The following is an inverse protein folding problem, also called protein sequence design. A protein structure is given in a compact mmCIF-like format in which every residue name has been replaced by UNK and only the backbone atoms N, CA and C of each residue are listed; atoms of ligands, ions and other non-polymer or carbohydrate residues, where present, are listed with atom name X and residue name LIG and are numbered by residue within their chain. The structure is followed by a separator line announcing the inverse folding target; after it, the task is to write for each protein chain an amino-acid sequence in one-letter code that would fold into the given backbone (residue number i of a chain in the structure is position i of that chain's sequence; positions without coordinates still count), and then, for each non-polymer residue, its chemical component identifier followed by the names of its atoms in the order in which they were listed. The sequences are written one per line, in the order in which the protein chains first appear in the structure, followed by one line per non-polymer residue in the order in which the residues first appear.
data_IF_342635869622
#
_entry.id   IF_342635869622
#
_cell.length_a   1.000
_cell.length_b   1.000
_cell.length_c   1.000
_cell.angle_alpha   90.00
_cell.angle_beta   90.00
_cell.angle_gamma   90.00
#
_symmetry.space_group_name_H-M   'P 1'
#
loop_
_entity.id
_entity.type
_entity.pdbx_description
1 polymer ?
#
# COMPACT_ATOMS: atom_id res chain seq x y z
N UNK A 1 18.36 8.52 -7.88
CA UNK A 1 17.18 9.15 -8.23
C UNK A 1 15.92 8.24 -7.88
N UNK A 2 14.95 8.04 -7.07
CA UNK A 2 14.06 7.69 -6.70
C UNK A 2 13.67 6.37 -8.28
N UNK A 3 13.32 5.57 -7.82
CA UNK A 3 12.71 4.12 -8.63
C UNK A 3 11.66 3.49 -7.93
N UNK A 4 10.33 3.54 -8.40
CA UNK A 4 9.25 2.91 -8.26
C UNK A 4 8.72 1.77 -9.30
N UNK A 5 7.96 0.80 -9.08
CA UNK A 5 7.26 -0.37 -9.64
C UNK A 5 6.62 0.13 -9.20
N UNK A 6 5.51 -0.01 -10.48
CA UNK A 6 3.50 -0.02 -10.44
C UNK A 6 3.22 -1.52 -10.96
N UNK A 7 2.96 -2.20 -10.10
CA UNK A 7 1.91 -3.40 -10.52
C UNK A 7 1.13 -3.50 -10.51
N UNK A 8 0.14 -4.59 -11.04
CA UNK A 8 -1.38 -4.79 -11.20
C UNK A 8 -1.76 -6.09 -10.93
N UNK A 9 -2.81 -6.07 -10.07
CA UNK A 9 -3.67 -7.30 -10.01
C UNK A 9 -3.32 -8.23 -9.41
N UNK A 10 -2.11 -8.15 -8.62
CA UNK A 10 -1.15 -9.13 -7.71
C UNK A 10 -0.21 -9.77 -8.37
N UNK A 11 0.47 -8.57 -9.58
CA UNK A 11 1.75 -8.80 -9.97
C UNK A 11 1.67 -9.21 -11.54
N UNK A 12 0.22 -9.41 -12.40
CA UNK A 12 0.46 -10.14 -13.68
C UNK A 12 1.15 -8.99 -14.49
N UNK A 13 0.75 -7.41 -14.27
CA UNK A 13 1.83 -6.37 -15.08
C UNK A 13 2.42 -5.84 -13.95
N UNK A 14 3.53 -5.37 -14.41
CA UNK A 14 4.56 -4.56 -13.70
C UNK A 14 5.32 -3.51 -14.83
N UNK A 15 5.57 -1.97 -14.25
CA UNK A 15 6.20 -1.21 -15.12
C UNK A 15 6.95 -0.71 -13.93
N UNK A 16 8.27 -0.16 -14.86
CA UNK A 16 9.20 1.05 -13.71
C UNK A 16 8.57 2.39 -14.19
N UNK A 17 8.44 2.84 -12.86
CA UNK A 17 7.86 4.39 -12.93
C UNK A 17 9.79 5.33 -12.95
N UNK A 18 9.55 6.15 -13.50
CA UNK A 18 10.84 6.80 -13.45
C UNK A 18 10.31 8.11 -12.98
N UNK A 19 11.42 9.24 -12.47
CA UNK A 19 10.92 11.25 -12.17
C UNK A 19 9.65 11.10 -13.28
N UNK A 20 8.95 11.04 -14.12
CA UNK A 20 7.95 11.90 -14.89
C UNK A 20 6.68 11.46 -14.64
N UNK A 21 6.13 10.48 -13.83
CA UNK A 21 4.79 10.17 -13.74
C UNK A 21 3.84 11.21 -13.32
N UNK A 22 2.74 11.08 -13.43
CA UNK A 22 1.89 11.98 -13.19
C UNK A 22 0.56 11.13 -12.72
N UNK A 23 -0.17 12.13 -12.25
CA UNK A 23 -1.32 11.56 -11.64
C UNK A 23 -2.65 10.45 -12.15
N UNK A 24 -2.59 10.81 -13.53
CA UNK A 24 -2.53 9.68 -14.39
C UNK A 24 -2.13 7.95 -15.02
N UNK A 25 -0.99 8.34 -14.42
CA UNK A 25 -0.38 6.96 -14.04
C UNK A 25 -1.29 5.73 -12.75
N UNK A 26 -1.89 6.62 -11.81
CA UNK A 26 -2.61 5.88 -11.37
C UNK A 26 -3.79 6.08 -11.24
N UNK A 27 -4.23 7.51 -11.40
CA UNK A 27 -6.21 7.15 -11.26
C UNK A 27 -6.63 6.83 -12.76
N UNK A 28 -5.61 6.43 -13.54
CA UNK A 28 -6.67 5.54 -14.72
C UNK A 28 -6.80 4.45 -14.33
N UNK A 29 -5.93 3.65 -13.77
CA UNK A 29 -5.91 1.87 -13.29
C UNK A 29 -6.96 2.10 -12.05
N UNK A 30 -6.94 3.02 -10.96
CA UNK A 30 -7.69 2.82 -9.91
C UNK A 30 -9.23 2.88 -10.52
N UNK A 31 -9.56 3.68 -11.36
CA UNK A 31 -11.01 3.47 -11.50
C UNK A 31 -11.52 3.12 -12.78
N UNK A 32 -10.62 1.84 -13.02
CA UNK A 32 -10.92 0.70 -13.83
C UNK A 32 -11.15 -0.41 -12.92
N UNK A 33 -10.85 -0.53 -11.57
CA UNK A 33 -11.06 -1.43 -10.70
C UNK A 33 -12.45 -1.73 -10.64
N UNK A 34 -12.75 -2.98 -10.54
CA UNK A 34 -13.94 -3.82 -10.41
C UNK A 34 -14.13 -4.54 -9.42
N UNK A 35 -12.93 -4.65 -8.54
CA UNK A 35 -12.64 -5.82 -6.99
C UNK A 35 -13.01 -7.66 -7.68
N UNK A 36 -12.56 -7.64 -9.40
CA UNK A 36 -12.63 -8.91 -9.47
C UNK A 36 -11.31 -9.16 -10.53
N UNK A 37 -11.51 -8.86 -11.70
CA UNK A 37 -10.05 -8.83 -12.75
C UNK A 37 -9.19 -7.62 -12.76
N UNK A 38 -9.85 -6.54 -12.31
CA UNK A 38 -8.79 -5.17 -11.55
C UNK A 38 -9.24 -4.76 -10.59
N UNK A 39 -8.20 -5.61 -9.58
CA UNK A 39 -8.61 -5.29 -8.27
C UNK A 39 -7.63 -4.98 -7.16
N UNK A 40 -6.50 -4.83 -7.90
CA UNK A 40 -5.05 -4.37 -7.25
C UNK A 40 -4.22 -3.40 -7.84
N UNK A 41 -3.55 -2.40 -6.97
CA UNK A 41 -2.65 -1.72 -7.62
C UNK A 41 -1.49 -1.55 -6.43
N UNK A 42 -0.50 -2.19 -7.11
CA UNK A 42 0.69 -1.58 -5.91
C UNK A 42 2.12 -1.23 -6.34
N UNK A 43 2.35 0.07 -5.51
CA UNK A 43 3.65 1.11 -6.24
C UNK A 43 4.86 0.56 -5.14
N UNK A 44 5.49 0.22 -5.39
CA UNK A 44 6.89 -0.30 -4.73
C UNK A 44 7.90 0.15 -5.00
N UNK A 45 8.51 0.87 -3.67
CA UNK A 45 9.92 1.93 -3.77
C UNK A 45 10.57 0.88 -4.14
N UNK A 46 11.85 0.75 -5.00
CA UNK A 46 12.81 0.64 -5.68
C UNK A 46 14.28 0.61 -4.33
N UNK A 47 14.66 -0.29 -3.95
CA UNK A 47 16.30 0.18 -3.27
C UNK A 47 17.36 1.12 -4.38
N UNK A 48 17.87 1.48 -3.54
CA UNK A 48 18.67 2.96 -4.52
C UNK A 48 19.61 2.12 -5.26
N UNK A 49 19.52 2.65 -6.37
CA UNK A 49 20.71 1.98 -7.37
C UNK A 49 20.45 0.90 -8.51
N UNK A 50 19.27 -0.13 -7.58
CA UNK A 50 18.70 -0.73 -8.89
C UNK A 50 17.40 -0.83 -9.31
N UNK A 51 17.45 -1.65 -10.80
CA UNK A 51 16.54 -1.70 -11.41
C UNK A 51 15.10 -3.14 -11.37
N UNK A 52 13.98 -2.94 -11.33
CA UNK A 52 13.57 -4.07 -10.97
C UNK A 52 13.81 -5.15 -10.99
N UNK A 53 14.81 -5.82 -12.66
CA UNK A 53 15.01 -6.84 -12.36
C UNK A 53 16.10 -7.35 -12.17
N UNK A 54 16.84 -6.36 -11.71
CA UNK A 54 18.26 -6.31 -10.35
C UNK A 54 17.75 -6.90 -9.10
N UNK A 55 16.34 -5.99 -8.60
CA UNK A 55 15.79 -6.78 -7.50
C UNK A 55 14.68 -8.09 -7.19
N UNK A 56 14.45 -8.42 -8.40
CA UNK A 56 14.26 -9.37 -8.87
C UNK A 56 15.03 -11.12 -8.57
N UNK A 57 16.37 -10.67 -9.53
CA UNK A 57 17.70 -11.38 -9.22
C UNK A 57 18.28 -11.40 -7.78
N UNK A 58 17.86 -10.60 -7.17
CA UNK A 58 18.19 -10.19 -5.68
C UNK A 58 17.24 -11.01 -4.66
N UNK A 59 16.15 -11.80 -5.52
CA UNK A 59 15.30 -11.95 -4.65
C UNK A 59 14.73 -11.06 -3.25
N UNK A 60 14.86 -10.11 -3.43
CA UNK A 60 14.80 -8.20 -2.61
C UNK A 60 13.25 -8.18 -1.93
N UNK A 61 12.57 -8.87 -0.72
CA UNK A 61 11.58 -7.74 -0.25
C UNK A 61 11.09 -6.61 -0.17
N UNK A 62 9.64 -6.15 -0.46
CA UNK A 62 9.74 -4.94 -0.71
C UNK A 62 9.12 -4.57 0.43
N UNK A 63 10.33 -3.92 1.03
CA UNK A 63 10.39 -3.01 2.00
C UNK A 63 10.01 -1.86 2.37
N UNK A 64 9.32 -1.19 1.57
CA UNK A 64 8.53 0.13 1.11
C UNK A 64 7.35 0.05 0.11
N UNK A 65 6.38 0.02 0.10
CA UNK A 65 5.20 0.09 -0.62
C UNK A 65 3.91 0.66 -0.33
N UNK A 66 3.08 1.28 -1.10
CA UNK A 66 1.53 1.45 -1.08
C UNK A 66 0.69 1.09 -2.13
N UNK A 67 -0.15 0.06 -1.21
CA UNK A 67 -0.94 -0.70 -2.78
C UNK A 67 -2.67 -0.43 -2.24
N UNK A 68 -3.35 -0.31 -3.36
CA UNK A 68 -4.92 -0.61 -3.03
C UNK A 68 -5.55 -1.80 -3.70
N UNK A 69 -6.63 -2.56 -2.79
CA UNK A 69 -7.39 -3.95 -3.02
C UNK A 69 -8.82 -3.63 -2.99
N UNK A 70 -9.42 -3.66 -3.69
CA UNK A 70 -11.05 -3.32 -3.80
C UNK A 70 -11.30 -3.48 -5.66
N UNK A 71 -12.48 -2.34 -5.27
CA UNK A 71 -13.14 -1.53 -6.62
C UNK A 71 -13.17 -0.09 -6.56
N UNK A 72 -12.86 0.49 -7.48
CA UNK A 72 -12.93 2.07 -8.00
C UNK A 72 -13.94 3.11 -6.77
N UNK A 73 -14.98 2.48 -6.57
CA UNK A 73 -15.47 2.85 -5.25
C UNK A 73 -15.38 2.56 -3.83
N UNK A 74 -14.61 2.00 -3.68
CA UNK A 74 -14.39 1.14 -2.52
C UNK A 74 -13.50 0.32 -2.00
N UNK A 75 -12.15 0.46 -2.00
CA UNK A 75 -10.94 -0.37 -1.92
C UNK A 75 -10.61 0.27 -0.30
N UNK A 76 -9.57 -0.76 0.20
CA UNK A 76 -9.21 -0.30 1.24
C UNK A 76 -7.83 -0.36 0.55
N UNK A 77 -6.04 0.83 1.28
CA UNK A 77 -5.08 1.14 1.24
C UNK A 77 -4.37 0.67 2.11
N UNK A 78 -2.92 0.03 1.67
CA UNK A 78 -2.21 -0.17 3.23
C UNK A 78 -0.79 0.11 2.35
N UNK A 79 -0.10 0.61 3.35
CA UNK A 79 1.79 1.00 3.41
C UNK A 79 2.56 0.42 4.10
N UNK A 80 3.57 -0.01 3.44
CA UNK A 80 4.68 -0.42 4.03
C UNK A 80 5.61 0.72 3.92
N UNK A 81 6.21 0.90 5.59
CA UNK A 81 7.07 1.79 5.67
C UNK A 81 8.53 1.79 6.64
N UNK A 82 9.62 2.49 7.10
CA UNK A 82 10.49 2.39 7.70
C UNK A 82 9.69 2.89 9.18
N UNK A 83 9.72 1.91 10.52
CA UNK A 83 9.34 2.57 11.81
C UNK A 83 8.85 1.83 12.67
N UNK A 84 8.38 1.74 13.58
CA UNK A 84 8.05 1.03 14.53
C UNK A 84 9.09 0.51 15.92
N UNK A 85 10.05 1.46 15.88
CA UNK A 85 11.06 1.57 17.12
C UNK A 85 10.61 0.65 18.23
N UNK A 86 9.28 1.72 18.81
CA UNK A 86 8.40 1.04 20.34
C UNK A 86 8.03 -0.09 19.77
N UNK A 87 7.90 -0.70 19.05
CA UNK A 87 7.54 -2.42 18.97
C UNK A 87 8.85 -3.30 18.88
N UNK A 88 10.04 -2.69 18.66
CA UNK A 88 11.59 -3.45 18.16
C UNK A 88 11.33 -3.84 16.88
N UNK A 89 10.69 -3.09 15.99
CA UNK A 89 10.20 -3.06 14.44
C UNK A 89 11.45 -2.30 13.95
N UNK A 90 11.93 -2.50 12.07
CA UNK A 90 12.32 -1.82 11.62
C UNK A 90 11.60 -0.82 10.27
N UNK A 91 10.36 -1.39 10.10
CA UNK A 91 9.07 -1.45 9.06
C UNK A 91 8.10 -2.07 9.74
N UNK A 92 6.80 -1.33 9.01
CA UNK A 92 5.47 -1.94 9.48
C UNK A 92 4.59 -1.82 8.66
N UNK A 93 3.98 -2.39 8.11
CA UNK A 93 3.06 -2.89 7.51
C UNK A 93 1.29 -2.66 7.95
N UNK A 94 1.16 -1.19 7.39
CA UNK A 94 -0.40 -1.29 8.17
C UNK A 94 -1.57 -0.55 6.81
N UNK A 95 -2.83 -0.35 7.16
CA UNK A 95 -3.80 -0.12 6.86
C UNK A 95 -3.95 1.36 7.08
N UNK A 96 -4.62 2.27 5.93
CA UNK A 96 -4.57 3.46 6.15
C UNK A 96 -5.67 4.37 6.14
N UNK A 97 -6.56 5.14 6.89
CA UNK A 97 -7.39 5.80 7.14
C UNK A 97 -7.79 6.93 7.36
N UNK A 98 -8.95 7.31 7.32
CA UNK A 98 -9.11 9.21 7.44
C UNK A 98 -9.05 9.77 8.95
N UNK A 99 -8.90 8.85 9.72
CA UNK A 99 -9.09 9.04 11.29
C UNK A 99 -8.46 7.93 12.08
N UNK A 100 -7.92 7.79 13.21
CA UNK A 100 -8.12 6.49 13.95
C UNK A 100 -8.95 6.12 14.08
N UNK A 101 -9.06 4.42 13.69
CA UNK A 101 -10.34 3.50 13.18
C UNK A 101 -9.96 2.77 14.77
N UNK A 102 -9.10 3.67 15.93
CA UNK A 102 -9.77 2.39 17.26
C UNK A 102 -10.90 2.42 18.08
N UNK A 103 -11.59 0.88 17.64
CA UNK A 103 -12.97 0.97 18.10
C UNK A 103 -13.97 0.96 16.83
N UNK A 104 -13.48 1.31 15.83
CA UNK A 104 -14.84 1.60 14.60
C UNK A 104 -14.99 -0.05 13.86
N UNK A 105 -16.50 -0.48 14.12
CA UNK A 105 -16.51 -1.53 13.47
C UNK A 105 -16.45 -2.05 11.91
N UNK A 106 -15.90 -3.33 11.48
CA UNK A 106 -15.72 -3.52 10.20
C UNK A 106 -16.75 -4.89 9.64
N UNK A 107 -17.33 -3.54 9.17
CA UNK A 107 -18.60 -4.15 8.69
C UNK A 107 -18.88 -3.89 7.07
N UNK A 108 -17.46 -3.35 6.52
CA UNK A 108 -17.47 -2.79 4.82
C UNK A 108 -16.95 -3.76 4.26
N UNK A 109 -17.62 -4.64 3.08
CA UNK A 109 -16.87 -5.98 2.60
C UNK A 109 -15.92 -5.81 1.55
N UNK A 110 -14.99 -5.37 1.50
CA UNK A 110 -13.86 -5.27 0.41
C UNK A 110 -13.72 -6.23 -0.49
N UNK A 111 -14.18 -6.58 -1.53
CA UNK A 111 -13.90 -7.86 -2.14
C UNK A 111 -12.70 -8.17 -3.54
N UNK A 112 -12.35 -8.98 -3.30
CA UNK A 112 -10.73 -9.59 -3.78
C UNK A 112 -11.37 -10.52 -4.38
N UNK A 113 -10.18 -11.39 -5.11
CA UNK A 113 -10.52 -12.61 -6.14
C UNK A 113 -10.76 -13.96 -5.29
N UNK A 114 -9.86 -13.88 -4.66
CA UNK A 114 -9.74 -15.17 -3.38
C UNK A 114 -10.42 -14.86 -1.60
N UNK A 115 -10.72 -13.50 -1.42
CA UNK A 115 -10.97 -13.06 0.06
C UNK A 115 -11.95 -12.21 -0.17
N UNK A 116 -12.73 -11.88 0.86
CA UNK A 116 -13.73 -10.79 1.35
C UNK A 116 -12.83 -10.03 2.65
N UNK A 117 -12.36 -9.22 2.71
CA UNK A 117 -11.81 -8.69 3.90
C UNK A 117 -12.87 -7.47 4.11
N UNK A 118 -13.23 -7.73 5.94
CA UNK A 118 -13.75 -6.41 5.99
C UNK A 118 -12.80 -5.17 7.16
N UNK A 119 -13.60 -4.45 6.59
CA UNK A 119 -12.37 -2.95 6.75
C UNK A 119 -13.88 -1.77 7.13
N UNK A 120 -13.04 -0.80 8.41
CA UNK A 120 -13.80 0.05 8.67
C UNK A 120 -14.32 1.25 7.21
N UNK A 121 -15.28 1.69 7.67
CA UNK A 121 -15.84 2.78 6.72
C UNK A 121 -14.32 3.94 6.80
N UNK A 122 -14.10 4.20 7.79
CA UNK A 122 -12.87 4.71 7.94
C UNK A 122 -11.57 4.41 7.41
N UNK A 123 -11.61 3.07 6.81
CA UNK A 123 -10.41 2.92 6.01
C UNK A 123 -10.58 2.34 4.91
N UNK A 124 -12.01 2.98 4.26
CA UNK A 124 -12.50 2.63 2.36
C UNK A 124 -12.44 3.96 2.03
N UNK A 125 -11.69 3.85 0.97
CA UNK A 125 -11.04 4.97 0.12
C UNK A 125 -12.14 5.16 -1.46
N UNK A 126 -11.89 6.01 -1.97
CA UNK A 126 -12.49 6.27 -3.60
C UNK A 126 -11.31 6.14 -4.55
N UNK A 127 -11.63 5.68 -5.64
CA UNK A 127 -10.53 6.13 -6.64
C UNK A 127 -9.71 7.20 -6.47
N UNK A 128 -10.43 8.61 -6.73
CA UNK A 128 -9.93 10.14 -6.99
C UNK A 128 -8.96 9.98 -5.63
N UNK A 129 -9.40 9.52 -4.51
CA UNK A 129 -8.45 9.95 -2.80
C UNK A 129 -7.24 8.63 -3.37
N UNK A 130 -8.26 7.81 -3.33
CA UNK A 130 -6.55 7.11 -3.66
C UNK A 130 -5.17 7.16 -4.56
N UNK A 131 -6.05 7.97 -6.27
CA UNK A 131 -5.16 8.10 -6.90
C UNK A 131 -4.17 9.29 -6.38
N UNK A 132 -4.42 10.45 -5.01
CA UNK A 132 -3.93 11.49 -4.62
C UNK A 132 -3.11 10.85 -3.60
N UNK A 133 -3.16 9.92 -3.01
CA UNK A 133 -2.38 9.03 -1.90
C UNK A 133 -0.81 7.96 -2.82
N UNK A 134 -1.42 7.66 -3.64
CA UNK A 134 -0.57 7.16 -4.43
C UNK A 134 0.40 7.73 -5.30
N UNK A 135 0.46 8.94 -5.30
CA UNK A 135 0.74 10.30 -6.57
C UNK A 135 1.60 11.23 -5.13
N UNK A 136 1.15 11.12 -4.07
CA UNK A 136 1.69 11.55 -2.83
C UNK A 136 2.67 10.95 -2.57
N UNK A 137 2.48 9.31 -2.36
CA UNK A 137 3.32 8.69 -2.06
C UNK A 137 4.68 8.67 -2.88
N UNK A 138 4.31 8.53 -4.24
CA UNK A 138 5.13 8.34 -5.51
C UNK A 138 6.09 9.79 -5.28
N UNK A 139 5.78 11.02 -4.97
CA UNK A 139 6.84 12.32 -4.87
C UNK A 139 7.57 12.05 -3.60
N UNK A 140 7.00 11.94 -2.74
CA UNK A 140 7.66 12.08 -1.20
C UNK A 140 7.94 10.98 -0.71
N UNK A 141 7.41 9.59 -0.84
CA UNK A 141 7.56 8.30 -0.23
C UNK A 141 7.22 8.34 1.31
N UNK A 142 5.85 9.08 1.51
CA UNK A 142 5.38 10.04 2.88
C UNK A 142 3.69 9.68 2.33
N UNK A 143 3.22 9.52 3.48
CA UNK A 143 1.58 10.08 3.35
C UNK A 143 1.45 11.19 3.51
N UNK A 144 0.18 12.15 3.15
CA UNK A 144 0.10 13.32 3.27
C UNK A 144 -0.22 13.25 5.18
N UNK A 145 -0.69 14.60 5.96
CA UNK A 145 -0.80 14.60 7.14
C UNK A 145 -2.30 14.15 6.74
N UNK A 146 -2.81 13.89 8.27
CA UNK A 146 -4.68 13.89 8.06
C UNK A 146 -4.97 12.18 8.13
N UNK A 147 -4.18 10.91 7.86
CA UNK A 147 -4.18 9.87 7.57
C UNK A 147 -3.36 9.21 9.01
N UNK A 148 -4.56 8.35 9.60
CA UNK A 148 -4.44 7.26 10.50
C UNK A 148 -3.45 6.11 10.34
N UNK A 149 -2.70 5.51 10.98
CA UNK A 149 -2.09 3.97 10.65
C UNK A 149 -2.95 2.78 11.77
N UNK A 150 -3.23 2.21 10.88
CA UNK A 150 -3.69 0.49 11.82
C UNK A 150 -2.22 -0.59 11.30
N UNK A 151 -1.30 -0.80 12.56
CA UNK A 151 -0.82 -1.65 11.95
C UNK A 151 -1.01 -3.11 11.93
N UNK A 152 -0.50 -4.08 11.30
CA UNK A 152 -0.94 -5.52 10.83
C UNK A 152 0.32 -6.11 11.08
N UNK A 153 1.77 -5.45 10.56
CA UNK A 153 2.70 -6.68 10.54
C UNK A 153 4.00 -5.85 10.87
N UNK A 154 4.91 -5.61 11.44
CA UNK A 154 6.41 -5.69 11.59
C UNK A 154 7.28 -6.15 11.25
N UNK A 155 8.59 -5.60 11.08
CA UNK A 155 9.74 -6.84 10.36
C UNK A 155 11.03 -6.06 11.24
N UNK A 156 12.10 -7.26 12.11
CA UNK A 156 12.74 -6.60 12.56
C UNK A 156 14.21 -6.64 11.37
N UNK A 157 15.56 -6.10 11.93
CA UNK A 157 16.45 -5.89 11.51
C UNK A 157 16.78 -7.47 10.88
N UNK A 158 16.58 -8.59 11.30
CA UNK A 158 16.86 -9.70 11.01
C UNK A 158 16.14 -10.35 10.02
N UNK A 159 14.72 -9.47 9.91
CA UNK A 159 13.66 -9.88 8.86
C UNK A 159 12.50 -11.14 9.45
N UNK A 160 12.66 -10.94 10.85
CA UNK A 160 11.87 -11.67 11.33
C UNK A 160 10.61 -11.00 11.48
N UNK A 161 9.38 -11.24 11.05
CA UNK A 161 8.07 -10.85 11.64
C UNK A 161 7.27 -10.71 12.71
N UNK A 162 7.02 -9.71 12.73
CA UNK A 162 6.02 -9.83 14.40
C UNK A 162 4.52 -8.98 14.06
N UNK A 163 3.69 -9.64 14.39
CA UNK A 163 2.28 -9.56 14.60
C UNK A 163 2.29 -7.97 15.10
N UNK A 164 1.67 -6.97 14.65
CA UNK A 164 1.22 -5.97 15.39
C UNK A 164 -0.39 -5.70 15.70
N UNK A 165 -1.33 -6.86 15.03
CA UNK A 165 -2.44 -6.47 15.02
C UNK A 165 -3.05 -6.51 16.07
N UNK A 166 -3.98 -5.19 16.92
CA UNK A 166 -4.26 -4.71 17.94
C UNK A 166 -3.10 -4.12 19.28
N UNK A 167 -2.06 -3.97 18.42
CA UNK A 167 -1.22 -3.00 19.21
C UNK A 167 -0.99 -1.48 18.63
N UNK A 168 -1.50 -0.39 19.48
CA UNK A 168 -1.84 1.09 19.30
C UNK A 168 -0.24 1.43 19.40
N UNK A 169 0.06 2.81 18.68
CA UNK A 169 1.17 3.39 18.46
C UNK A 169 0.93 4.47 19.17
#
# INVERSE_FOLDING_TARGET
MQKYVLAFDGGTMAMELGRFADLGYFSGPLHKMNGDDKWALNLTRLPEGLRYQGALDQELEATAFIQAGGSADCMTIEIRQPGGHEWGVESVWSVVGHASADRQERDVPIKLPRSTQMISEAEVFDADEAADLFFQYYKTGQLPAGYALRPLQGWKADGTPVDLRGKIS
#
